data_IF_233530988586
#
_entry.id   IF_233530988586
#
_cell.length_a   1.000
_cell.length_b   1.000
_cell.length_c   1.000
_cell.angle_alpha   90.00
_cell.angle_beta   90.00
_cell.angle_gamma   90.00
#
_symmetry.space_group_name_H-M   'P 1'
#
loop_
_entity.id
_entity.type
_entity.pdbx_description
1 polymer ?
#
# COMPACT_ATOMS: atom_id res chain seq x y z
N UNK A 1 16.51 -23.46 -34.26
CA UNK A 1 15.94 -21.84 -33.37
C UNK A 1 15.70 -20.98 -34.59
N UNK A 2 14.21 -20.58 -34.57
CA UNK A 2 13.82 -19.34 -35.53
C UNK A 2 14.59 -17.93 -35.13
N UNK A 3 14.70 -17.26 -36.17
CA UNK A 3 15.26 -15.19 -35.54
C UNK A 3 14.24 -15.19 -34.73
N UNK A 4 12.87 -15.69 -34.54
CA UNK A 4 12.39 -15.05 -33.70
C UNK A 4 12.36 -15.37 -31.98
N UNK A 5 12.83 -16.28 -32.13
CA UNK A 5 13.08 -17.06 -30.80
C UNK A 5 14.12 -16.55 -30.37
N UNK A 6 15.50 -16.42 -31.36
CA UNK A 6 16.21 -16.03 -30.96
C UNK A 6 16.68 -14.51 -30.41
N UNK A 7 15.64 -13.82 -31.10
CA UNK A 7 15.61 -12.26 -30.72
C UNK A 7 14.81 -12.26 -29.24
N UNK A 8 13.57 -12.81 -28.97
CA UNK A 8 13.13 -13.16 -27.80
C UNK A 8 13.78 -13.57 -26.77
N UNK A 9 14.93 -14.79 -26.83
CA UNK A 9 15.69 -15.21 -26.26
C UNK A 9 16.49 -14.13 -25.49
N UNK A 10 16.61 -13.11 -26.29
CA UNK A 10 17.70 -11.73 -25.84
C UNK A 10 17.00 -10.52 -25.19
N UNK A 11 16.00 -10.56 -25.05
CA UNK A 11 14.87 -9.41 -25.12
C UNK A 11 15.34 -9.32 -23.19
N UNK A 12 15.70 -8.11 -22.59
CA UNK A 12 15.57 -8.02 -21.07
C UNK A 12 13.90 -8.32 -20.12
N UNK A 13 14.36 -9.17 -19.11
CA UNK A 13 12.79 -9.12 -18.80
C UNK A 13 13.52 -7.85 -17.18
N UNK A 14 12.16 -7.57 -17.34
CA UNK A 14 11.57 -6.66 -16.31
C UNK A 14 11.77 -7.28 -14.72
N UNK A 15 12.07 -6.95 -13.46
CA UNK A 15 12.46 -7.73 -12.82
C UNK A 15 11.63 -7.34 -11.33
N UNK A 16 11.21 -6.04 -11.70
CA UNK A 16 10.69 -5.39 -10.90
C UNK A 16 10.20 -4.23 -10.45
N UNK A 17 9.63 -3.51 -9.50
CA UNK A 17 9.19 -2.10 -9.45
C UNK A 17 8.98 -1.66 -7.78
N UNK A 18 9.85 -0.27 -7.24
CA UNK A 18 10.15 -0.25 -5.64
C UNK A 18 9.90 1.56 -5.98
N UNK A 19 8.78 1.53 -5.05
CA UNK A 19 8.45 2.74 -4.97
C UNK A 19 9.41 3.66 -4.14
N UNK A 20 9.42 4.91 -4.60
CA UNK A 20 10.26 5.58 -3.68
C UNK A 20 8.93 6.61 -3.22
N UNK A 21 8.97 6.51 -1.28
CA UNK A 21 8.50 8.02 -1.12
C UNK A 21 8.99 8.77 -0.21
N UNK A 22 8.47 9.93 -0.17
CA UNK A 22 9.03 10.98 0.21
C UNK A 22 8.70 11.04 1.40
N UNK A 23 9.73 11.44 2.52
CA UNK A 23 9.21 11.45 3.92
C UNK A 23 10.15 12.37 4.54
N UNK A 24 9.25 13.23 5.18
CA UNK A 24 10.06 14.45 6.16
C UNK A 24 11.14 14.30 7.17
N UNK A 25 11.27 13.05 7.64
CA UNK A 25 11.93 12.74 8.66
C UNK A 25 12.18 11.21 8.44
N UNK A 26 13.06 10.80 7.65
CA UNK A 26 13.97 9.35 7.91
C UNK A 26 13.42 8.91 8.79
N UNK A 27 14.28 9.20 10.12
CA UNK A 27 14.23 8.19 11.47
C UNK A 27 13.26 7.96 11.78
N UNK A 28 12.02 9.52 11.47
CA UNK A 28 10.57 8.98 12.05
C UNK A 28 9.52 7.87 11.08
N UNK A 29 9.91 8.09 10.10
CA UNK A 29 9.26 7.27 9.03
C UNK A 29 9.56 5.70 9.66
N UNK A 30 11.22 5.88 9.21
CA UNK A 30 11.67 4.38 9.91
C UNK A 30 11.04 3.59 11.17
N UNK A 31 11.09 4.18 12.08
CA UNK A 31 10.49 4.04 13.41
C UNK A 31 9.22 3.32 13.40
N UNK A 32 8.19 4.20 12.41
CA UNK A 32 6.45 3.59 12.47
C UNK A 32 6.80 2.37 11.38
N UNK A 33 7.45 3.04 9.93
CA UNK A 33 7.40 1.34 8.87
C UNK A 33 7.74 0.01 9.92
N UNK A 34 9.02 0.44 10.97
CA UNK A 34 9.25 -0.53 11.60
C UNK A 34 8.83 -1.13 12.68
N UNK A 35 8.19 -0.28 13.91
CA UNK A 35 7.50 -0.45 15.03
C UNK A 35 6.37 -0.74 15.07
N UNK A 36 5.53 0.03 13.94
CA UNK A 36 4.44 0.02 13.97
C UNK A 36 3.43 -1.21 12.59
N UNK A 37 4.46 -0.42 11.28
CA UNK A 37 4.10 -1.26 10.67
C UNK A 37 4.60 -2.96 10.32
N UNK A 38 5.40 -3.07 10.95
CA UNK A 38 5.89 -4.67 10.97
C UNK A 38 7.47 -5.04 9.74
N UNK A 39 7.50 -3.84 8.99
CA UNK A 39 8.96 -3.78 8.30
C UNK A 39 10.25 -3.91 9.28
N UNK A 40 11.06 -4.21 8.23
CA UNK A 40 12.94 -4.28 8.68
C UNK A 40 13.34 -3.30 7.73
N UNK A 41 14.49 -2.63 7.81
CA UNK A 41 14.92 -1.68 7.29
C UNK A 41 16.37 -2.92 6.75
N UNK A 42 16.58 -2.57 5.09
CA UNK A 42 17.18 -3.97 4.33
C UNK A 42 18.82 -2.67 4.37
N UNK A 43 18.56 -1.70 4.16
CA UNK A 43 19.99 -0.72 3.89
C UNK A 43 19.53 1.07 4.51
N UNK A 44 20.43 1.73 4.25
CA UNK A 44 20.68 2.96 4.45
C UNK A 44 21.51 3.19 3.79
N UNK A 45 21.23 4.25 2.67
CA UNK A 45 22.23 5.02 2.19
C UNK A 45 22.48 6.48 1.93
N UNK A 46 23.51 7.33 1.63
CA UNK A 46 23.43 9.03 1.54
C UNK A 46 22.69 9.81 2.89
N UNK A 47 22.34 8.68 3.81
CA UNK A 47 21.92 9.76 5.05
C UNK A 47 20.05 9.94 4.71
N UNK A 48 20.42 10.09 3.47
CA UNK A 48 18.63 10.41 3.12
C UNK A 48 17.82 9.08 2.91
N UNK A 49 17.79 8.42 2.69
CA UNK A 49 17.43 6.89 1.71
C UNK A 49 17.65 5.70 3.06
N UNK A 50 16.52 5.05 2.98
CA UNK A 50 16.08 3.67 3.42
C UNK A 50 15.43 2.83 2.57
N UNK A 51 15.67 1.69 2.13
CA UNK A 51 15.01 0.60 2.31
C UNK A 51 14.46 -0.35 3.04
N UNK A 52 13.33 -0.34 3.12
CA UNK A 52 12.11 -0.89 4.50
C UNK A 52 11.18 -2.07 3.65
N UNK A 53 11.59 -3.21 3.91
CA UNK A 53 10.52 -4.38 3.58
C UNK A 53 10.00 -5.37 4.64
N UNK A 54 8.73 -6.19 4.29
CA UNK A 54 8.02 -6.66 4.78
C UNK A 54 7.63 -8.08 3.73
N UNK A 55 8.16 -9.54 4.20
CA UNK A 55 8.32 -10.23 3.22
C UNK A 55 8.05 -10.52 1.78
N UNK A 56 7.50 -10.24 0.86
CA UNK A 56 7.98 -9.80 -0.73
C UNK A 56 8.30 -8.70 -1.00
N UNK A 57 7.84 -7.55 0.16
CA UNK A 57 7.40 -6.25 -0.63
C UNK A 57 8.34 -5.43 -0.16
N UNK A 58 9.04 -4.70 -1.06
CA UNK A 58 10.09 -3.48 -0.81
C UNK A 58 9.51 -1.89 -0.73
N UNK A 59 10.14 -0.75 -0.62
CA UNK A 59 9.98 0.39 -0.49
C UNK A 59 11.35 1.11 -0.05
N UNK A 60 11.11 2.22 -0.55
CA UNK A 60 12.28 2.89 -0.51
C UNK A 60 11.64 4.44 0.38
N UNK A 61 12.23 4.83 1.48
CA UNK A 61 11.61 6.30 2.48
C UNK A 61 13.08 6.98 1.65
N UNK A 62 12.61 8.14 1.24
CA UNK A 62 13.37 9.20 0.94
C UNK A 62 13.64 10.69 1.76
N UNK A 63 14.24 11.07 2.30
CA UNK A 63 14.04 12.59 3.08
C UNK A 63 14.50 13.59 1.69
N UNK A 64 13.02 14.27 1.71
CA UNK A 64 13.07 15.70 1.05
C UNK A 64 13.97 15.61 -0.52
N UNK A 65 14.44 14.40 -0.88
CA UNK A 65 14.87 14.48 -2.29
C UNK A 65 14.07 13.77 -3.77
N UNK A 66 13.39 12.23 -3.08
CA UNK A 66 12.83 11.85 -4.59
C UNK A 66 11.60 11.62 -4.08
N UNK A 67 10.36 11.71 -4.73
CA UNK A 67 9.25 11.34 -4.73
C UNK A 67 7.78 12.77 -4.43
N UNK A 68 6.92 12.11 -4.26
CA UNK A 68 6.23 13.23 -3.75
C UNK A 68 5.15 12.68 -2.22
N UNK A 69 4.60 13.88 -1.39
CA UNK A 69 3.94 13.47 -0.37
C UNK A 69 2.54 13.23 -0.94
N UNK A 70 1.79 12.18 0.14
CA UNK A 70 0.69 11.95 -0.10
C UNK A 70 0.60 10.84 -1.78
N UNK A 71 0.99 9.96 -1.46
CA UNK A 71 1.59 8.85 -2.45
C UNK A 71 0.63 7.78 -2.12
N UNK A 72 0.22 6.99 -2.86
CA UNK A 72 -1.10 5.93 -2.15
C UNK A 72 -0.42 4.95 -3.31
N UNK A 73 -0.53 3.39 -2.65
CA UNK A 73 0.28 2.20 -2.93
C UNK A 73 -0.76 1.04 -2.74
N UNK A 74 -0.79 0.09 -3.33
CA UNK A 74 -1.62 -1.18 -3.17
C UNK A 74 -0.27 -2.28 -3.09
N UNK A 75 -0.75 -2.86 -2.04
CA UNK A 75 -0.05 -4.17 -1.17
C UNK A 75 -1.06 -5.20 -1.55
N UNK A 76 -0.94 -6.27 -1.93
CA UNK A 76 -1.74 -7.22 -1.95
C UNK A 76 -1.22 -8.10 -0.23
N UNK A 77 -2.09 -8.34 0.42
CA UNK A 77 -1.52 -9.48 1.80
C UNK A 77 -3.05 -10.66 1.66
N UNK A 78 -2.25 -11.87 1.91
CA UNK A 78 -2.89 -12.82 1.87
C UNK A 78 -4.30 -12.93 3.16
N UNK A 79 -4.05 -12.02 3.86
CA UNK A 79 -5.05 -12.36 4.56
C UNK A 79 -5.04 -11.22 5.40
N UNK A 80 -6.05 -9.93 5.20
CA UNK A 80 -6.50 -8.84 6.25
C UNK A 80 -6.79 -8.73 7.64
N UNK A 81 -7.53 -9.72 7.90
CA UNK A 81 -7.87 -9.91 9.16
C UNK A 81 -7.13 -9.52 10.24
N UNK A 82 -5.74 -10.86 10.27
CA UNK A 82 -4.63 -10.68 11.13
C UNK A 82 -3.94 -9.61 11.24
N UNK A 83 -3.68 -9.14 9.80
CA UNK A 83 -3.24 -7.85 9.93
C UNK A 83 -3.36 -7.07 10.48
N UNK A 84 -5.07 -6.46 10.21
CA UNK A 84 -5.65 -5.41 10.81
C UNK A 84 -5.85 -5.51 12.62
N UNK A 85 -5.58 -6.84 13.32
CA UNK A 85 -5.47 -6.90 14.60
C UNK A 85 -4.15 -6.32 15.08
N UNK A 86 -3.04 -6.93 14.54
CA UNK A 86 -2.06 -6.79 14.62
C UNK A 86 -1.91 -5.09 14.44
N UNK A 87 -1.80 -4.64 13.36
CA UNK A 87 -1.66 -2.98 13.14
C UNK A 87 -2.96 -2.22 14.36
N UNK A 88 -4.19 -2.45 14.64
CA UNK A 88 -4.70 -2.08 15.82
C UNK A 88 -3.83 -1.88 17.46
N UNK A 89 -3.23 -3.34 17.11
CA UNK A 89 -2.13 -3.17 18.51
C UNK A 89 -1.20 -2.56 18.66
N UNK A 90 -0.66 -2.13 17.28
CA UNK A 90 1.08 -1.46 17.71
C UNK A 90 0.51 0.11 16.93
N UNK A 91 -0.49 0.55 16.88
CA UNK A 91 -1.35 1.69 17.08
C UNK A 91 -1.19 2.33 15.74
N UNK A 92 -1.40 1.78 14.30
CA UNK A 92 -1.24 1.74 13.26
C UNK A 92 -2.52 2.91 13.12
N UNK A 93 -1.98 4.23 11.78
CA UNK A 93 -2.98 4.90 11.42
C UNK A 93 -3.69 4.43 10.70
N UNK A 94 -5.01 3.76 11.19
CA UNK A 94 -6.23 3.19 10.33
C UNK A 94 -7.07 4.40 9.35
N UNK A 95 -6.93 4.99 8.44
CA UNK A 95 -7.47 5.47 7.69
C UNK A 95 -8.88 4.93 7.16
N UNK A 96 -8.92 3.85 7.07
CA UNK A 96 -10.61 3.13 6.78
C UNK A 96 -10.60 1.59 6.71
N UNK A 97 -11.13 1.24 7.76
CA UNK A 97 -10.28 -0.27 8.48
C UNK A 97 -11.26 -1.21 7.30
N UNK A 98 -10.96 -2.07 7.41
CA UNK A 98 -11.33 -3.33 6.49
C UNK A 98 -13.15 -3.16 6.29
N UNK A 99 -12.68 -3.44 4.36
CA UNK A 99 -14.23 -2.92 3.98
C UNK A 99 -13.89 -4.14 2.50
N UNK A 100 -14.97 -4.51 2.23
CA UNK A 100 -14.98 -5.13 1.41
C UNK A 100 -15.53 -4.57 -0.04
N UNK A 101 -15.03 -4.84 -0.84
CA UNK A 101 -15.57 -4.07 -2.44
C UNK A 101 -15.65 -5.53 -3.72
N UNK A 102 -15.83 -5.18 -4.63
CA UNK A 102 -15.50 -5.84 -5.46
C UNK A 102 -14.61 -6.39 -6.16
N UNK A 103 -13.31 -5.75 -5.91
CA UNK A 103 -12.36 -6.24 -6.34
C UNK A 103 -11.20 -6.70 -4.87
N UNK A 104 -11.54 -6.18 -4.11
CA UNK A 104 -10.86 -6.76 -3.10
C UNK A 104 -11.53 -6.60 -1.42
N UNK A 105 -10.92 -7.30 -0.40
CA UNK A 105 -11.38 -6.86 1.41
C UNK A 105 -10.10 -6.28 1.61
N UNK A 106 -10.39 -5.25 1.73
CA UNK A 106 -9.08 -4.19 1.93
C UNK A 106 -9.06 -2.92 3.40
N UNK A 107 -7.57 -2.22 3.75
CA UNK A 107 -8.13 -1.42 4.86
C UNK A 107 -7.34 -0.18 3.78
N UNK A 108 -7.01 0.96 4.66
CA UNK A 108 -6.06 1.76 4.33
C UNK A 108 -5.66 2.33 5.53
N UNK A 109 -4.13 1.86 5.35
CA UNK A 109 -3.21 2.64 6.37
C UNK A 109 -2.34 3.88 6.09
N UNK A 110 -2.70 4.72 6.94
CA UNK A 110 -1.66 6.36 7.08
C UNK A 110 -0.22 6.10 7.55
N UNK A 111 0.42 6.66 6.85
CA UNK A 111 2.00 7.24 7.30
C UNK A 111 2.16 8.21 8.10
N UNK A 112 3.29 8.94 8.51
CA UNK A 112 3.13 10.05 9.33
C UNK A 112 3.36 11.32 7.96
N UNK A 113 3.62 10.56 6.66
CA UNK A 113 3.98 11.81 5.79
C UNK A 113 2.42 11.24 4.70
N UNK A 114 1.22 10.79 5.33
CA UNK A 114 0.27 11.43 4.50
C UNK A 114 0.52 10.42 3.45
N UNK A 115 1.34 9.00 3.26
CA UNK A 115 1.00 8.31 2.13
C UNK A 115 0.20 7.01 2.83
N UNK A 116 -0.72 6.62 1.80
CA UNK A 116 -1.67 6.08 1.98
C UNK A 116 -1.57 4.26 1.81
N UNK A 117 -1.20 3.33 2.33
CA UNK A 117 -0.75 2.14 2.09
C UNK A 117 -2.57 1.36 1.92
N UNK A 118 -2.86 0.92 1.07
CA UNK A 118 -3.80 0.52 0.70
C UNK A 118 -3.20 -1.48 0.58
N UNK A 119 -4.07 -1.86 1.66
CA UNK A 119 -3.73 -3.11 2.24
C UNK A 119 -4.85 -3.89 1.88
N UNK A 120 -4.80 -5.18 0.83
CA UNK A 120 -5.70 -5.76 0.04
C UNK A 120 -5.69 -7.46 0.16
N UNK A 121 -6.60 -8.20 0.36
CA UNK A 121 -6.60 -9.68 0.62
C UNK A 121 -7.86 -9.90 -0.90
N UNK A 122 -8.28 -10.85 -0.90
CA UNK A 122 -9.08 -11.35 -1.76
C UNK A 122 -10.14 -11.08 -0.95
N UNK A 123 -11.55 -10.85 -2.34
CA UNK A 123 -12.47 -10.35 -1.69
C UNK A 123 -13.35 -11.09 -1.49
N UNK A 124 -14.22 -11.13 -0.73
CA UNK A 124 -15.23 -11.95 0.47
C UNK A 124 -16.61 -11.97 0.13
N UNK A 125 -17.12 -12.96 -1.00
CA UNK A 125 -18.14 -12.82 -1.45
C UNK A 125 -19.81 -13.16 -0.52
N UNK A 126 -19.35 -13.80 0.53
CA UNK A 126 -20.19 -13.72 1.45
C UNK A 126 -20.39 -12.62 2.46
N UNK A 127 -19.94 -11.44 1.92
CA UNK A 127 -19.96 -9.87 2.89
C UNK A 127 -20.76 -9.01 1.55
N UNK A 128 -21.30 -7.77 2.07
CA UNK A 128 -21.75 -6.99 1.48
C UNK A 128 -20.72 -6.56 1.01
N UNK A 129 -20.73 -5.19 0.20
CA UNK A 129 -20.04 -4.34 -0.37
C UNK A 129 -19.59 -2.83 0.17
N UNK A 130 -19.02 -2.40 0.96
CA UNK A 130 -18.84 -1.75 2.04
C UNK A 130 -18.40 -0.18 0.99
N UNK A 131 -18.77 1.03 1.70
CA UNK A 131 -18.36 2.48 1.34
C UNK A 131 -17.04 2.70 0.95
N UNK A 132 -16.33 3.09 -0.20
CA UNK A 132 -15.21 3.90 -0.51
C UNK A 132 -15.04 4.89 -0.02
N UNK A 133 -13.59 4.89 0.66
CA UNK A 133 -13.39 6.25 1.59
C UNK A 133 -12.45 6.81 0.51
N UNK A 134 -12.41 8.30 -0.63
CA UNK A 134 -11.60 8.88 -1.41
C UNK A 134 -10.61 9.47 -0.84
N UNK A 135 -9.76 9.79 -1.50
CA UNK A 135 -8.60 10.76 -0.98
C UNK A 135 -8.91 12.21 -0.34
N UNK A 136 -10.03 12.79 -0.45
CA UNK A 136 -10.13 13.85 -0.48
C UNK A 136 -11.92 13.76 1.42
N UNK A 137 -11.53 12.41 1.47
CA UNK A 137 -11.83 12.19 2.70
C UNK A 137 -14.08 11.90 2.03
N UNK A 138 -14.29 12.16 1.00
CA UNK A 138 -15.57 11.28 0.86
C UNK A 138 -16.17 9.42 0.31
N UNK A 139 -17.34 10.00 1.34
CA UNK A 139 -17.61 8.31 0.76
C UNK A 139 -18.29 7.77 -0.15
N UNK A 140 -18.17 6.97 -0.79
CA UNK A 140 -19.12 6.51 -2.16
C UNK A 140 -19.08 4.92 -1.90
N UNK A 141 -20.88 4.80 -1.82
CA UNK A 141 -21.48 3.64 -1.86
C UNK A 141 -21.98 3.36 -3.22
N UNK A 142 -21.76 1.61 -3.79
CA UNK A 142 -22.00 1.30 -4.45
C UNK A 142 -23.57 0.49 -5.11
N UNK A 143 -23.99 1.07 -5.59
CA UNK A 143 -25.52 0.83 -6.04
C UNK A 143 -25.82 -0.75 -6.52
N UNK A 144 -27.00 -1.18 -6.13
CA UNK A 144 -27.69 -2.52 -7.32
C UNK A 144 -26.85 -2.55 -8.74
N UNK A 145 -27.10 -1.20 -8.83
CA UNK A 145 -26.98 -1.19 -10.39
C UNK A 145 -25.09 -1.61 -10.88
N UNK A 146 -24.53 -1.13 -9.83
CA UNK A 146 -23.17 -0.85 -10.22
C UNK A 146 -22.61 0.54 -10.62
N UNK A 147 -23.51 1.12 -9.70
CA UNK A 147 -22.79 2.77 -9.59
C UNK A 147 -22.57 3.21 -8.80
N UNK A 148 -21.12 4.05 -8.51
CA UNK A 148 -20.99 4.17 -7.60
C UNK A 148 -21.29 5.73 -7.24
N UNK A 149 -22.12 6.23 -6.01
CA UNK A 149 -22.54 7.31 -5.99
C UNK A 149 -21.94 7.85 -4.52
N UNK A 150 -21.79 9.18 -4.24
CA UNK A 150 -20.95 9.85 -3.20
C UNK A 150 -22.45 9.88 -2.07
N UNK A 151 -22.14 9.12 -1.26
CA UNK A 151 -22.85 9.60 0.38
C UNK A 151 -22.69 10.95 0.97
N UNK A 152 -23.92 11.59 0.66
CA UNK A 152 -25.01 12.78 1.37
C UNK A 152 -24.69 12.27 3.14
N UNK A 153 -24.25 13.42 3.88
CA UNK A 153 -24.27 13.26 5.18
C UNK A 153 -24.66 14.86 5.86
#
# INVERSE_FOLDING_TARGET
MTGAEAQKATAPMFEGITPILRVQSLPDSIDYYVKVLGFKVDWRELGIMASVSRDRCSMMLCEDDQGSPGTWIWIGVEDIEPLFAEYRSTGAKVRHPPTNYPWAYEMQIEDPDGHVLRLGSEAKRDRPVGDWLDMRGNLWALSPAGAWTRVER
#
